data_IF_392193616956
#
_entry.id   IF_392193616956
#
_cell.length_a   1.000
_cell.length_b   1.000
_cell.length_c   1.000
_cell.angle_alpha   90.00
_cell.angle_beta   90.00
_cell.angle_gamma   90.00
#
_symmetry.space_group_name_H-M   'P 1'
#
loop_
_entity.id
_entity.type
_entity.pdbx_description
1 polymer ?
#
# COMPACT_ATOMS: atom_id res chain seq x y z
N UNK A 1 -3.70 29.44 -19.87
CA UNK A 1 -4.21 30.05 -18.56
C UNK A 1 -3.46 30.54 -17.41
N UNK A 2 -2.75 31.96 -17.29
CA UNK A 2 -1.49 31.65 -16.84
C UNK A 2 -1.73 31.47 -14.77
N UNK A 3 -0.70 31.65 -14.52
CA UNK A 3 -0.34 31.90 -12.89
C UNK A 3 -0.50 32.86 -12.62
N UNK A 4 -1.56 33.72 -12.28
CA UNK A 4 -1.71 35.21 -12.15
C UNK A 4 -3.12 34.95 -10.59
N UNK A 5 -2.78 33.95 -9.74
CA UNK A 5 -3.36 34.15 -8.56
C UNK A 5 -3.44 33.90 -7.20
N UNK A 6 -3.98 34.70 -6.40
CA UNK A 6 -3.32 34.71 -4.38
C UNK A 6 -3.03 33.24 -4.21
N UNK A 7 -1.97 33.04 -3.37
CA UNK A 7 -1.57 31.73 -2.87
C UNK A 7 -3.55 31.31 -2.30
N UNK A 8 -3.61 30.26 -2.74
CA UNK A 8 -4.53 29.88 -2.05
C UNK A 8 -4.76 29.52 -0.86
N UNK A 9 -5.80 30.19 -0.22
CA UNK A 9 -6.18 30.27 1.03
C UNK A 9 -6.13 28.50 1.97
N UNK A 10 -5.49 28.12 3.05
CA UNK A 10 -5.75 26.81 3.86
C UNK A 10 -7.18 25.89 3.69
N UNK A 11 -8.61 26.71 3.44
CA UNK A 11 -9.70 25.79 3.56
C UNK A 11 -9.82 25.54 2.28
N UNK A 12 -9.11 26.36 0.72
CA UNK A 12 -9.50 25.44 -0.71
C UNK A 12 -8.79 24.73 -0.43
N UNK A 13 -7.41 23.88 -0.08
CA UNK A 13 -6.71 22.75 0.09
C UNK A 13 -7.58 21.51 0.63
N UNK A 14 -8.23 22.05 1.97
CA UNK A 14 -9.10 21.12 2.68
C UNK A 14 -10.23 21.07 1.37
N UNK A 15 -10.90 21.59 1.34
CA UNK A 15 -12.05 21.42 0.46
C UNK A 15 -11.77 20.44 -0.66
N UNK A 16 -10.83 20.93 -1.67
CA UNK A 16 -10.48 20.06 -2.42
C UNK A 16 -9.79 18.87 -2.45
N UNK A 17 -9.66 18.73 -0.92
CA UNK A 17 -9.27 17.13 -0.65
C UNK A 17 -10.27 16.21 -0.12
N UNK A 18 -11.72 17.00 0.23
CA UNK A 18 -12.54 16.60 0.99
C UNK A 18 -13.45 16.03 -0.57
N UNK A 19 -13.35 17.05 -1.73
CA UNK A 19 -14.39 16.78 -2.84
C UNK A 19 -13.68 15.60 -3.52
N UNK A 20 -12.23 15.45 -3.54
CA UNK A 20 -11.66 14.47 -4.32
C UNK A 20 -12.20 12.79 -3.65
N UNK A 21 -11.83 13.29 -1.96
CA UNK A 21 -12.41 12.06 -1.47
C UNK A 21 -11.12 10.56 -1.80
N UNK A 22 -11.46 9.55 -1.13
CA UNK A 22 -10.72 8.34 -1.31
C UNK A 22 -10.44 7.71 -2.51
N UNK A 23 -12.00 7.61 -2.97
CA UNK A 23 -12.79 7.01 -4.18
C UNK A 23 -11.93 7.66 -5.35
N UNK A 24 -12.01 9.46 -5.69
CA UNK A 24 -10.95 10.53 -6.41
C UNK A 24 -9.68 10.33 -6.63
N UNK A 25 -9.44 9.52 -5.61
CA UNK A 25 -7.71 9.29 -5.11
C UNK A 25 -7.28 8.16 -6.33
N UNK A 26 -8.11 7.24 -6.03
CA UNK A 26 -7.78 6.13 -6.30
C UNK A 26 -8.00 5.93 -8.17
N UNK A 27 -9.40 7.09 -8.40
CA UNK A 27 -8.92 7.13 -10.03
C UNK A 27 -8.46 8.04 -10.45
N UNK A 28 -7.48 8.59 -9.97
CA UNK A 28 -6.38 9.68 -10.53
C UNK A 28 -5.53 8.71 -10.63
N UNK A 29 -4.84 8.04 -9.69
CA UNK A 29 -4.20 6.98 -9.50
C UNK A 29 -4.53 5.78 -10.76
N UNK A 30 -5.44 5.29 -11.13
CA UNK A 30 -5.79 4.60 -12.03
C UNK A 30 -5.43 4.93 -13.37
N UNK A 31 -5.80 6.56 -13.42
CA UNK A 31 -5.91 6.86 -14.79
C UNK A 31 -4.32 7.25 -14.64
N UNK A 32 -3.48 7.35 -14.40
CA UNK A 32 -2.09 7.62 -14.43
C UNK A 32 -1.22 6.49 -14.75
N UNK A 33 -1.93 5.18 -13.72
CA UNK A 33 -0.85 4.06 -14.13
C UNK A 33 -1.39 3.32 -15.04
N UNK A 34 -2.43 3.44 -15.62
CA UNK A 34 -2.95 2.79 -17.31
C UNK A 34 -2.14 3.44 -18.08
N UNK A 35 -2.04 4.69 -18.00
CA UNK A 35 -0.93 5.78 -19.25
C UNK A 35 0.66 4.80 -19.24
N UNK A 36 0.97 4.34 -17.66
CA UNK A 36 2.31 4.01 -17.77
C UNK A 36 2.52 2.61 -18.34
N UNK A 37 1.13 2.02 -18.34
CA UNK A 37 1.09 0.24 -18.58
C UNK A 37 1.37 0.44 -20.26
N UNK A 38 -0.11 1.58 -20.68
CA UNK A 38 0.04 1.68 -22.08
C UNK A 38 1.47 1.70 -22.86
N UNK A 39 1.91 2.93 -22.28
CA UNK A 39 3.47 2.99 -22.60
C UNK A 39 4.81 2.70 -22.26
N UNK A 40 4.35 0.97 -21.86
CA UNK A 40 5.48 0.04 -20.99
C UNK A 40 6.43 0.64 -20.10
N UNK A 41 6.30 1.75 -19.62
CA UNK A 41 7.48 1.94 -18.67
C UNK A 41 7.07 1.19 -17.17
N UNK A 42 5.96 0.42 -17.21
CA UNK A 42 5.88 -0.24 -15.75
C UNK A 42 5.41 -2.01 -16.20
N UNK A 43 6.08 -2.97 -15.60
CA UNK A 43 5.42 -3.98 -16.42
C UNK A 43 4.62 -4.97 -14.78
N UNK A 44 3.98 -6.04 -15.94
CA UNK A 44 3.47 -6.45 -14.00
C UNK A 44 3.54 -7.60 -13.58
N UNK A 45 4.50 -8.51 -14.98
CA UNK A 45 4.81 -9.62 -14.83
C UNK A 45 5.43 -9.88 -13.47
N UNK A 46 6.41 -9.26 -12.18
CA UNK A 46 6.86 -9.76 -11.34
C UNK A 46 6.40 -8.79 -9.96
N UNK A 47 5.48 -8.82 -9.23
CA UNK A 47 5.15 -8.18 -8.49
C UNK A 47 5.29 -8.15 -7.41
N UNK A 48 5.96 -6.99 -6.23
CA UNK A 48 6.31 -7.17 -4.87
C UNK A 48 4.79 -6.60 -4.23
N UNK A 49 4.92 -7.19 -2.87
CA UNK A 49 4.00 -6.96 -1.92
C UNK A 49 3.83 -6.48 -0.52
N UNK A 50 3.88 -5.11 0.21
CA UNK A 50 4.56 -4.94 0.89
C UNK A 50 3.98 -3.74 1.64
N UNK A 51 3.53 -3.76 3.24
CA UNK A 51 2.72 -2.93 3.83
C UNK A 51 3.60 -1.91 4.38
N UNK A 52 3.31 -0.50 4.56
CA UNK A 52 3.93 0.55 5.19
C UNK A 52 3.14 1.17 6.04
N UNK A 53 3.62 1.77 7.29
CA UNK A 53 2.92 2.34 8.10
C UNK A 53 2.79 3.89 8.12
N UNK A 54 2.12 4.94 8.16
CA UNK A 54 1.56 5.94 8.24
C UNK A 54 1.16 6.50 9.32
N UNK A 55 1.73 7.02 10.55
CA UNK A 55 1.34 8.03 11.87
C UNK A 55 0.12 8.77 11.56
N UNK A 56 -1.17 8.41 12.18
CA UNK A 56 -2.13 9.67 11.55
C UNK A 56 -1.58 10.84 12.74
N UNK A 57 -2.55 11.97 12.34
CA UNK A 57 -1.93 13.18 12.70
C UNK A 57 -3.18 13.45 14.01
N UNK A 58 -3.20 12.40 15.17
CA UNK A 58 -3.98 12.32 16.36
C UNK A 58 -3.29 11.76 17.27
N UNK A 59 -3.16 12.41 18.39
CA UNK A 59 -3.56 11.67 20.09
C UNK A 59 -4.48 10.59 19.86
N UNK A 60 -3.50 9.73 21.00
CA UNK A 60 -4.45 8.31 21.30
C UNK A 60 -5.72 8.94 22.28
N UNK A 61 -6.93 8.13 22.51
CA UNK A 61 -7.94 8.62 22.90
C UNK A 61 -7.92 7.77 24.26
N UNK A 62 -8.88 8.12 25.30
CA UNK A 62 -8.69 7.16 26.59
C UNK A 62 -8.74 5.80 26.56
N UNK A 63 -9.23 5.23 25.45
CA UNK A 63 -9.00 4.00 25.40
C UNK A 63 -7.66 3.34 25.12
N UNK A 64 -6.40 4.26 24.74
CA UNK A 64 -5.52 3.89 23.88
C UNK A 64 -5.20 3.01 22.71
N UNK A 65 -6.00 2.48 21.69
CA UNK A 65 -6.34 2.33 20.61
C UNK A 65 -6.99 3.12 19.72
N UNK A 66 -7.60 4.14 19.82
CA UNK A 66 -8.40 4.89 18.43
C UNK A 66 -7.42 6.19 19.01
N UNK A 67 -8.10 7.18 17.41
CA UNK A 67 -7.21 8.28 17.86
C UNK A 67 -8.21 9.36 18.16
N UNK A 68 -8.00 10.50 19.18
CA UNK A 68 -8.75 11.41 19.69
C UNK A 68 -9.23 12.34 18.54
N UNK A 69 -8.66 12.80 17.79
CA UNK A 69 -8.73 13.67 16.34
C UNK A 69 -9.09 12.89 14.84
N UNK A 70 -8.70 11.65 14.74
CA UNK A 70 -9.06 10.29 14.22
C UNK A 70 -9.67 9.53 14.54
N UNK A 71 -10.94 8.82 14.85
CA UNK A 71 -11.89 7.95 14.87
C UNK A 71 -11.06 6.59 14.30
N UNK A 72 -10.61 6.34 13.13
CA UNK A 72 -10.86 5.41 12.12
C UNK A 72 -8.95 5.02 12.42
N UNK A 73 -8.39 5.64 12.71
CA UNK A 73 -6.96 5.46 13.31
C UNK A 73 -7.21 4.29 14.22
N UNK A 74 -6.18 3.56 14.17
CA UNK A 74 -6.15 2.14 15.44
C UNK A 74 -3.95 2.04 15.64
N UNK A 75 -4.30 1.67 16.67
CA UNK A 75 -2.85 1.23 17.05
C UNK A 75 -2.71 -0.23 16.51
N UNK A 76 -1.53 -0.02 15.80
CA UNK A 76 -0.68 -1.35 15.52
C UNK A 76 0.64 -1.34 15.46
N UNK A 77 1.47 -2.21 14.68
CA UNK A 77 2.83 -2.82 14.77
C UNK A 77 2.83 -1.76 13.67
N UNK A 78 4.05 -1.34 14.06
CA UNK A 78 5.16 -0.56 12.98
C UNK A 78 6.43 -1.12 13.12
N UNK A 79 7.45 -0.67 12.21
CA UNK A 79 9.13 -1.03 12.04
C UNK A 79 9.91 -0.59 13.41
N UNK A 80 9.49 0.41 14.12
CA UNK A 80 9.58 1.04 15.74
C UNK A 80 8.74 1.04 16.56
N UNK A 81 8.07 -0.22 16.68
CA UNK A 81 7.19 -0.09 18.22
C UNK A 81 5.61 -0.10 17.48
N UNK A 82 4.84 0.17 18.62
CA UNK A 82 3.64 0.35 18.46
C UNK A 82 3.08 1.85 17.71
N UNK A 83 2.34 2.01 16.65
CA UNK A 83 1.99 3.88 15.79
C UNK A 83 0.28 3.39 15.84
N UNK A 84 0.13 4.66 16.60
CA UNK A 84 -1.78 5.17 16.12
C UNK A 84 -1.24 5.48 14.26
N UNK A 85 -2.32 4.73 13.72
CA UNK A 85 -2.40 4.84 12.56
C UNK A 85 -3.28 4.06 11.59
N UNK A 86 -2.15 4.48 10.05
CA UNK A 86 -2.81 4.03 9.07
C UNK A 86 -2.02 2.21 8.65
N UNK A 87 -2.16 1.88 7.75
CA UNK A 87 -0.93 0.75 6.75
C UNK A 87 -1.23 1.29 5.51
N UNK A 88 -0.60 1.79 4.42
CA UNK A 88 -1.01 1.37 3.38
C UNK A 88 -0.53 -0.10 2.50
N UNK A 89 -0.79 -0.80 2.38
CA UNK A 89 -0.63 -2.34 1.67
C UNK A 89 -0.67 -2.28 0.08
N UNK A 90 0.48 -2.42 -0.48
CA UNK A 90 0.74 -2.02 -1.57
C UNK A 90 1.30 -2.81 -2.63
N UNK A 91 0.97 -2.96 -3.69
CA UNK A 91 1.35 -3.73 -4.76
C UNK A 91 2.48 -3.05 -5.79
N UNK A 92 3.62 -3.39 -6.20
CA UNK A 92 4.08 -2.76 -6.97
C UNK A 92 4.97 -4.00 -8.08
N UNK A 93 5.61 -2.97 -9.14
CA UNK A 93 6.20 -3.29 -10.07
C UNK A 93 7.67 -3.95 -9.67
N UNK A 94 7.85 -4.90 -9.41
CA UNK A 94 9.54 -5.34 -8.80
C UNK A 94 10.80 -4.66 -9.40
N UNK A 95 10.55 -4.52 -10.71
CA UNK A 95 11.71 -4.18 -11.32
C UNK A 95 11.98 -2.56 -11.39
N UNK A 96 10.43 -1.69 -11.80
CA UNK A 96 10.70 -0.29 -11.42
C UNK A 96 10.48 -0.08 -10.29
N UNK A 97 9.89 -0.35 -8.88
CA UNK A 97 9.25 0.16 -7.94
C UNK A 97 8.55 0.66 -8.48
N UNK A 98 7.64 1.01 -9.06
CA UNK A 98 6.27 1.57 -9.53
C UNK A 98 5.21 1.13 -8.89
N UNK A 99 3.63 1.72 -8.16
CA UNK A 99 2.95 1.06 -7.58
C UNK A 99 2.06 0.94 -8.75
N UNK A 100 1.39 -0.49 -8.54
CA UNK A 100 0.55 -1.17 -9.53
C UNK A 100 -0.86 -1.25 -8.49
N UNK A 101 -0.99 -1.10 -7.26
CA UNK A 101 -2.21 -0.77 -6.48
C UNK A 101 -1.93 -0.81 -5.15
N UNK A 102 -2.73 -0.15 -4.31
CA UNK A 102 -2.96 0.07 -3.06
C UNK A 102 -4.30 0.33 -2.52
N UNK A 103 -4.23 -0.22 -1.28
CA UNK A 103 -5.46 0.25 0.11
C UNK A 103 -4.93 0.35 0.85
N UNK A 104 -5.52 1.22 1.17
CA UNK A 104 -5.10 1.93 2.80
C UNK A 104 -6.05 1.35 3.94
N UNK A 105 -5.73 1.15 4.64
CA UNK A 105 -6.14 0.56 6.46
C UNK A 105 -5.62 0.89 7.70
N UNK A 106 -6.88 0.63 8.71
CA UNK A 106 -6.50 0.89 10.47
C UNK A 106 -4.98 -0.03 10.22
N UNK A 107 -4.17 0.84 11.13
CA UNK A 107 -3.03 -0.11 11.68
C UNK A 107 -2.45 -1.32 12.36
N UNK A 108 -4.08 -1.65 12.66
CA UNK A 108 -4.31 -2.89 13.41
C UNK A 108 -4.80 -4.13 13.13
N UNK A 109 -4.80 -4.21 11.30
CA UNK A 109 -5.31 -5.08 10.37
C UNK A 109 -4.09 -6.05 10.07
N UNK A 110 -4.54 -6.97 9.69
CA UNK A 110 -3.36 -7.84 9.55
C UNK A 110 -2.76 -8.23 7.83
N UNK A 111 -1.63 -7.70 7.45
CA UNK A 111 -1.32 -7.62 6.24
C UNK A 111 -1.75 -9.05 5.20
N UNK A 112 -2.19 -10.24 5.48
CA UNK A 112 -2.78 -11.27 4.94
C UNK A 112 -3.86 -11.00 4.17
N UNK A 113 -4.47 -10.57 5.12
CA UNK A 113 -5.97 -9.97 4.54
C UNK A 113 -6.46 -8.66 3.32
N UNK A 114 -5.10 -7.86 2.84
CA UNK A 114 -4.82 -7.61 1.75
C UNK A 114 -4.33 -8.01 0.51
N UNK A 115 -3.78 -9.47 0.52
CA UNK A 115 -3.19 -10.08 -0.47
C UNK A 115 -4.24 -10.19 -1.34
N UNK A 116 -5.60 -10.45 -1.48
CA UNK A 116 -6.55 -10.68 -2.52
C UNK A 116 -6.95 -9.61 -3.00
N UNK A 117 -7.46 -8.66 -1.85
CA UNK A 117 -7.94 -7.22 -2.67
C UNK A 117 -6.79 -6.70 -3.76
N UNK A 118 -5.78 -6.78 -3.46
CA UNK A 118 -4.24 -6.06 -4.23
C UNK A 118 -4.52 -6.88 -5.48
N UNK A 119 -4.02 -8.40 -5.69
CA UNK A 119 -4.53 -8.76 -6.34
C UNK A 119 -5.69 -8.80 -7.54
N UNK A 120 -6.94 -8.59 -7.03
CA UNK A 120 -7.94 -8.11 -7.77
C UNK A 120 -8.18 -7.19 -8.42
N UNK A 121 -7.73 -5.80 -7.47
CA UNK A 121 -7.28 -4.50 -8.32
C UNK A 121 -6.01 -4.57 -9.37
N UNK A 122 -4.99 -5.10 -9.30
CA UNK A 122 -4.29 -5.68 -10.05
C UNK A 122 -4.95 -6.03 -11.50
N UNK A 123 -5.38 -7.06 -11.41
CA UNK A 123 -6.26 -7.58 -12.26
C UNK A 123 -7.19 -6.88 -13.38
N UNK A 124 -8.45 -5.68 -12.59
CA UNK A 124 -8.85 -4.51 -12.80
C UNK A 124 -7.98 -3.50 -13.56
N UNK A 125 -7.00 -3.09 -13.49
CA UNK A 125 -6.00 -2.38 -13.71
C UNK A 125 -5.73 -3.05 -15.58
N UNK A 126 -5.45 -3.94 -15.29
CA UNK A 126 -5.22 -4.79 -16.81
C UNK A 126 -4.00 -5.50 -16.52
N UNK A 127 -3.40 -5.71 -15.22
CA UNK A 127 -1.91 -6.29 -14.77
C UNK A 127 -1.54 -7.17 -14.97
N UNK A 128 -1.10 -8.75 -16.01
CA UNK A 128 -1.33 -9.68 -16.04
C UNK A 128 0.62 -9.61 -15.25
N UNK A 129 0.19 -10.95 -14.07
CA UNK A 129 1.23 -11.01 -13.12
C UNK A 129 1.66 -12.37 -13.43
N UNK A 130 2.88 -13.39 -12.72
CA UNK A 130 3.39 -14.18 -12.96
C UNK A 130 4.09 -14.26 -11.26
N UNK A 131 4.56 -13.40 -11.06
CA UNK A 131 5.35 -13.83 -9.30
C UNK A 131 4.89 -13.00 -8.97
N UNK A 132 4.65 -13.56 -7.26
CA UNK A 132 4.14 -12.63 -6.31
C UNK A 132 5.18 -12.64 -5.46
N UNK A 133 6.15 -11.80 -4.89
CA UNK A 133 7.22 -11.44 -3.71
C UNK A 133 6.40 -11.19 -2.65
N UNK A 134 6.58 -11.44 -1.94
CA UNK A 134 5.88 -11.01 -0.52
C UNK A 134 6.85 -11.03 0.65
N UNK A 135 6.95 -10.65 2.07
CA UNK A 135 7.49 -10.84 2.87
C UNK A 135 7.33 -12.24 4.22
N UNK A 136 7.76 -12.22 5.21
CA UNK A 136 7.34 -13.28 5.65
C UNK A 136 5.88 -12.68 6.59
N UNK A 137 5.77 -11.55 6.83
CA UNK A 137 4.11 -10.76 7.06
C UNK A 137 3.18 -11.55 6.25
N UNK A 138 3.02 -11.95 5.17
CA UNK A 138 2.26 -12.61 4.57
C UNK A 138 2.21 -14.30 4.01
N UNK A 139 3.77 -14.92 4.87
CA UNK A 139 3.67 -15.81 4.80
C UNK A 139 2.34 -17.44 5.53
N UNK A 140 1.59 -17.79 4.56
CA UNK A 140 0.56 -18.21 5.30
C UNK A 140 -0.43 -19.46 4.03
N UNK A 141 -0.21 -20.62 4.73
CA UNK A 141 -1.00 -21.20 3.28
C UNK A 141 -2.16 -20.83 2.34
N UNK A 142 -3.18 -19.96 3.24
CA UNK A 142 -4.63 -19.49 2.75
C UNK A 142 -3.70 -18.36 1.74
N UNK A 143 -2.48 -17.32 2.19
CA UNK A 143 -2.21 -16.53 1.20
C UNK A 143 -1.92 -17.24 0.00
N UNK A 144 -0.95 -17.95 -0.10
CA UNK A 144 -0.24 -19.11 -1.06
C UNK A 144 -1.30 -19.65 -2.32
N UNK A 145 -2.46 -20.11 -1.66
CA UNK A 145 -3.22 -20.79 -2.42
C UNK A 145 -3.87 -19.85 -3.03
N UNK A 146 -4.17 -18.42 -2.31
CA UNK A 146 -4.76 -17.35 -3.01
C UNK A 146 -3.97 -17.30 -4.65
N UNK A 147 -2.63 -16.47 -4.04
CA UNK A 147 -1.61 -16.55 -4.90
C UNK A 147 -2.07 -17.20 -6.72
N UNK A 148 -1.73 -19.02 -5.79
CA UNK A 148 -1.70 -19.94 -7.03
C UNK A 148 -3.37 -20.01 -7.66
N UNK A 149 -3.95 -19.19 -6.69
CA UNK A 149 -5.51 -19.64 -7.84
C UNK A 149 -5.69 -18.34 -8.85
N UNK A 150 -4.72 -17.15 -8.63
CA UNK A 150 -4.58 -16.28 -9.51
C UNK A 150 -3.79 -16.51 -10.89
N UNK A 151 -3.33 -17.99 -10.50
CA UNK A 151 -1.67 -18.02 -11.82
C UNK A 151 -1.19 -18.04 -11.60
N UNK A 152 -0.57 -16.84 -10.47
CA UNK A 152 0.83 -17.46 -10.70
C UNK A 152 1.58 -18.34 -9.09
N UNK A 153 2.83 -18.40 -9.52
CA UNK A 153 3.44 -18.60 -8.35
C UNK A 153 3.81 -17.80 -7.11
N UNK A 154 3.87 -17.88 -5.82
CA UNK A 154 3.84 -17.65 -4.86
C UNK A 154 5.65 -17.48 -4.62
N UNK A 155 6.37 -16.53 -4.78
CA UNK A 155 7.61 -16.40 -4.33
C UNK A 155 8.13 -15.92 -3.40
N UNK A 156 7.59 -16.31 -1.87
CA UNK A 156 8.24 -15.69 -0.70
C UNK A 156 9.64 -15.81 -0.62
N UNK A 157 10.27 -15.03 -0.82
CA UNK A 157 11.92 -14.64 -0.77
C UNK A 157 11.77 -14.18 0.53
N UNK A 158 12.52 -14.68 1.49
CA UNK A 158 12.72 -14.14 2.97
C UNK A 158 14.40 -13.74 3.02
N UNK A 159 15.08 -12.14 3.22
CA UNK A 159 16.09 -12.05 3.35
C UNK A 159 16.57 -12.53 4.70
N UNK A 160 17.24 -13.88 4.88
CA UNK A 160 17.59 -14.25 6.31
C UNK A 160 18.68 -13.27 6.18
N UNK A 161 18.87 -12.88 6.99
CA UNK A 161 20.44 -11.65 7.37
C UNK A 161 21.62 -12.58 7.53
N UNK A 162 21.91 -12.39 6.44
CA UNK A 162 23.36 -12.95 6.64
C UNK A 162 24.29 -12.25 8.09
N UNK A 163 24.18 -12.34 9.24
CA UNK A 163 25.48 -12.33 9.84
C UNK A 163 26.54 -13.31 9.91
N UNK A 164 27.29 -12.57 8.61
CA UNK A 164 28.76 -12.86 8.97
C UNK A 164 29.50 -11.84 9.21
N UNK A 165 30.33 -12.02 10.30
CA UNK A 165 31.56 -11.96 10.46
C UNK A 165 31.69 -10.86 11.33
N UNK A 166 31.96 -10.89 12.61
CA UNK A 166 32.78 -10.28 13.41
C UNK A 166 34.03 -10.63 13.24
N UNK A 167 34.78 -10.31 12.62
CA UNK A 167 36.20 -10.16 12.43
C UNK A 167 36.84 -8.79 12.88
N UNK A 168 36.76 -8.46 14.26
CA UNK A 168 37.93 -7.72 14.89
C UNK A 168 37.86 -8.18 16.10
#
# INVERSE_FOLDING_TARGET
MGFKQRTPSHGLFTHFRHRLGKDGYEKVFSILLRQLLKRGVVKGDVVAVDGTAVKAYSQRSLDNKTGKSDPEARIGRARRGLVLGYKVHMACCASSELPLAFTVAPCNMNEKRFIKPLLEKLMEQGVCFETVLADAQYDSSKVRETVRMFGAPAGIRTRVGDSRGRHT
#
